data_IF_180179429563
#
_entry.id   IF_180179429563
#
_cell.length_a   1.000
_cell.length_b   1.000
_cell.length_c   1.000
_cell.angle_alpha   90.00
_cell.angle_beta   90.00
_cell.angle_gamma   90.00
#
_symmetry.space_group_name_H-M   'P 1'
#
loop_
_entity.id
_entity.type
_entity.pdbx_description
1 polymer ?
#
# COMPACT_ATOMS: atom_id res chain seq x y z
N UNK A 1 16.86 -4.07 26.44
CA UNK A 1 16.49 -2.94 25.20
C UNK A 1 15.56 -3.44 24.80
N UNK A 2 14.77 -2.33 24.03
CA UNK A 2 13.85 -3.07 23.38
C UNK A 2 13.40 -4.39 22.11
N UNK A 3 14.99 -4.67 21.97
CA UNK A 3 15.03 -5.71 20.59
C UNK A 3 14.84 -6.95 21.85
N UNK A 4 15.11 -7.04 23.06
CA UNK A 4 14.86 -8.39 23.75
C UNK A 4 12.92 -8.68 23.69
N UNK A 5 12.30 -7.90 23.87
CA UNK A 5 10.67 -7.95 23.85
C UNK A 5 10.68 -8.33 23.11
N UNK A 6 11.13 -8.01 21.67
CA UNK A 6 10.20 -8.76 20.27
C UNK A 6 10.74 -9.94 20.20
N UNK A 7 12.36 -10.61 20.26
CA UNK A 7 12.62 -11.92 20.45
C UNK A 7 11.60 -12.89 21.92
N UNK A 8 11.28 -12.22 22.39
CA UNK A 8 10.31 -12.96 23.46
C UNK A 8 8.96 -13.10 23.55
N UNK A 9 8.20 -13.08 22.34
CA UNK A 9 6.71 -12.98 22.12
C UNK A 9 6.81 -14.51 21.12
N UNK A 10 6.11 -15.27 21.61
CA UNK A 10 5.92 -17.23 21.40
C UNK A 10 5.36 -17.15 20.23
N UNK A 11 4.21 -15.87 19.99
CA UNK A 11 3.08 -15.70 19.20
C UNK A 11 3.39 -15.03 17.82
N UNK A 12 4.77 -14.94 17.40
CA UNK A 12 5.03 -14.19 16.29
C UNK A 12 5.44 -15.29 15.11
N UNK A 13 4.96 -14.94 13.75
CA UNK A 13 4.89 -16.01 12.54
C UNK A 13 5.89 -14.84 11.78
N UNK A 14 6.29 -15.83 10.85
CA UNK A 14 6.59 -15.05 10.01
C UNK A 14 6.08 -13.97 8.71
N UNK A 15 5.57 -12.53 8.19
CA UNK A 15 4.89 -12.11 7.79
C UNK A 15 4.83 -12.76 6.37
N UNK A 16 3.62 -12.79 5.65
CA UNK A 16 3.67 -13.54 3.94
C UNK A 16 4.32 -12.07 2.95
N UNK A 17 4.40 -10.62 3.58
CA UNK A 17 4.41 -9.79 2.36
C UNK A 17 6.10 -9.33 3.04
N UNK A 18 6.98 -9.75 1.74
CA UNK A 18 8.13 -9.00 1.72
C UNK A 18 8.82 -7.62 2.30
N UNK A 19 7.36 -6.85 2.30
CA UNK A 19 7.77 -5.35 2.21
C UNK A 19 7.57 -5.01 4.19
N UNK A 20 6.59 -5.97 4.67
CA UNK A 20 6.13 -6.04 6.54
C UNK A 20 7.22 -4.96 7.16
N UNK A 21 6.96 -3.95 7.99
CA UNK A 21 8.22 -3.57 8.66
C UNK A 21 8.55 -2.30 8.08
N UNK A 22 8.49 -2.37 6.98
CA UNK A 22 9.05 -1.03 6.41
C UNK A 22 8.14 -0.05 5.92
N UNK A 23 6.78 -1.13 5.27
CA UNK A 23 5.71 -0.39 4.29
C UNK A 23 4.93 -0.01 5.43
N UNK A 24 3.85 1.21 5.64
CA UNK A 24 3.56 1.46 6.12
C UNK A 24 1.85 0.76 6.06
N UNK A 25 1.21 0.45 5.65
CA UNK A 25 0.12 -0.16 5.06
C UNK A 25 -0.60 -1.15 6.04
N UNK A 26 0.52 -2.47 6.74
CA UNK A 26 0.43 -3.55 7.19
C UNK A 26 1.17 -3.18 8.75
N UNK A 27 0.67 -3.70 9.65
CA UNK A 27 1.05 -3.74 11.31
C UNK A 27 1.37 -5.13 11.76
N UNK A 28 0.59 -6.07 11.55
CA UNK A 28 0.18 -6.91 12.54
C UNK A 28 0.52 -8.92 11.54
N UNK A 29 0.71 -8.24 10.77
CA UNK A 29 1.29 -9.78 9.73
C UNK A 29 2.17 -10.62 10.65
N UNK A 30 2.73 -9.93 11.27
CA UNK A 30 3.69 -11.09 12.10
C UNK A 30 2.82 -12.07 13.67
N UNK A 31 2.04 -12.11 13.40
CA UNK A 31 1.06 -11.92 14.53
C UNK A 31 -0.53 -13.04 13.87
N UNK A 32 -0.53 -14.33 14.11
CA UNK A 32 -1.59 -15.34 13.45
C UNK A 32 -2.61 -14.78 13.67
N UNK A 33 -3.80 -14.82 12.55
CA UNK A 33 -4.87 -14.34 12.76
C UNK A 33 -6.19 -14.83 13.97
N UNK A 34 -5.89 -15.58 14.23
CA UNK A 34 -6.67 -15.98 15.43
C UNK A 34 -6.25 -15.06 16.53
N UNK A 35 -4.78 -15.03 16.87
CA UNK A 35 -4.42 -14.02 18.14
C UNK A 35 -4.46 -12.59 17.70
N UNK A 36 -4.76 -12.11 16.80
CA UNK A 36 -5.17 -11.01 16.22
C UNK A 36 -6.90 -10.59 16.61
N UNK A 37 -7.55 -11.41 16.18
CA UNK A 37 -8.97 -11.44 16.79
C UNK A 37 -9.28 -11.51 18.42
N UNK A 38 -8.46 -12.43 19.17
CA UNK A 38 -8.36 -12.17 20.74
C UNK A 38 -8.26 -11.04 21.07
N UNK A 39 -6.47 -10.12 20.79
CA UNK A 39 -6.66 -9.32 21.12
C UNK A 39 -7.32 -8.08 20.57
N UNK A 40 -7.99 -7.87 19.86
CA UNK A 40 -9.29 -7.30 19.06
C UNK A 40 -10.27 -7.36 19.95
N UNK A 41 -10.46 -8.27 20.96
CA UNK A 41 -12.04 -8.72 21.51
C UNK A 41 -11.71 -8.12 23.15
N UNK A 42 -10.16 -8.38 23.45
CA UNK A 42 -9.89 -7.76 24.85
C UNK A 42 -9.56 -6.42 24.87
N UNK A 43 -8.78 -5.97 23.67
CA UNK A 43 -9.09 -4.54 23.54
C UNK A 43 -10.22 -3.55 24.12
N UNK A 44 -11.25 -4.01 23.18
CA UNK A 44 -12.81 -3.93 23.47
C UNK A 44 -12.84 -3.71 24.88
N UNK A 45 -13.02 -5.14 25.32
CA UNK A 45 -13.37 -5.11 26.95
C UNK A 45 -12.29 -4.34 27.47
N UNK A 46 -11.25 -3.92 27.35
CA UNK A 46 -10.46 -3.41 28.03
C UNK A 46 -10.93 -1.66 28.27
N UNK A 47 -11.18 -1.40 27.68
CA UNK A 47 -11.08 -0.12 27.18
C UNK A 47 -12.85 0.12 27.24
N UNK A 48 -13.88 -0.19 27.37
CA UNK A 48 -14.87 -0.12 28.28
C UNK A 48 -14.74 -0.50 29.63
N UNK A 49 -14.29 -1.55 29.77
CA UNK A 49 -14.60 -2.05 31.73
C UNK A 49 -13.65 -0.90 32.15
N UNK A 50 -12.03 -0.37 31.60
CA UNK A 50 -11.43 0.24 32.62
C UNK A 50 -11.53 1.61 32.14
N UNK A 51 -11.21 2.18 30.88
CA UNK A 51 -11.87 3.22 30.90
C UNK A 51 -13.32 4.06 30.53
N UNK A 52 -14.15 3.34 30.39
CA UNK A 52 -15.80 3.34 29.93
C UNK A 52 -15.91 3.35 31.38
N UNK A 53 -15.53 2.42 32.33
CA UNK A 53 -16.28 2.05 33.76
C UNK A 53 -17.73 1.63 33.61
N UNK A 54 -17.89 0.63 32.50
CA UNK A 54 -19.19 0.37 32.23
C UNK A 54 -18.90 -0.99 32.73
N UNK A 55 -20.23 -1.72 33.33
CA UNK A 55 -20.68 -3.18 33.64
C UNK A 55 -20.58 -3.32 32.39
N UNK A 56 -19.84 -4.76 31.83
CA UNK A 56 -20.32 -5.58 30.79
C UNK A 56 -20.78 -6.83 30.76
N UNK A 57 -21.87 -6.96 29.64
CA UNK A 57 -22.42 -8.26 29.71
C UNK A 57 -21.25 -9.01 29.19
N UNK A 58 -21.38 -10.65 29.24
CA UNK A 58 -20.61 -11.41 28.33
C UNK A 58 -20.31 -10.67 26.85
N UNK A 59 -18.99 -10.29 26.80
CA UNK A 59 -18.43 -10.06 25.40
C UNK A 59 -18.10 -11.36 24.81
N UNK A 60 -19.04 -11.54 23.52
CA UNK A 60 -18.86 -12.24 22.31
C UNK A 60 -17.35 -12.16 21.41
N UNK A 61 -16.56 -13.62 21.40
CA UNK A 61 -15.30 -13.03 20.54
C UNK A 61 -15.70 -12.00 18.99
N UNK A 62 -14.22 -11.35 18.96
CA UNK A 62 -14.68 -10.82 17.56
C UNK A 62 -14.73 -11.87 16.36
N UNK A 63 -15.70 -11.14 15.40
CA UNK A 63 -15.98 -12.22 14.30
C UNK A 63 -15.22 -12.17 13.62
N UNK A 64 -14.71 -13.40 12.76
CA UNK A 64 -13.64 -13.34 11.74
C UNK A 64 -14.32 -12.85 10.79
N UNK A 65 -12.67 -12.56 9.70
CA UNK A 65 -13.33 -12.56 7.81
C UNK A 65 -12.80 -13.71 7.45
N UNK A 66 -14.05 -14.02 6.50
CA UNK A 66 -13.56 -15.14 5.86
C UNK A 66 -12.31 -15.12 4.76
N UNK A 67 -11.81 -13.70 4.53
CA UNK A 67 -10.79 -13.29 3.42
C UNK A 67 -9.65 -12.51 4.55
N UNK A 68 -8.18 -13.16 4.60
CA UNK A 68 -7.62 -12.37 5.50
C UNK A 68 -6.38 -11.83 4.47
N UNK A 69 -6.47 -11.96 3.06
CA UNK A 69 -5.59 -11.12 2.19
C UNK A 69 -6.55 -10.79 1.10
N UNK A 70 -6.12 -9.86 0.21
CA UNK A 70 -6.82 -9.21 -0.69
C UNK A 70 -8.53 -8.66 -0.27
N UNK A 71 -8.54 -8.62 0.94
CA UNK A 71 -10.07 -8.15 1.05
C UNK A 71 -10.27 -5.91 1.51
N UNK A 72 -9.36 -5.62 1.01
CA UNK A 72 -8.98 -3.74 0.68
C UNK A 72 -9.87 -3.69 -0.98
N UNK A 73 -10.72 -2.80 -1.10
CA UNK A 73 -11.74 -2.55 -2.35
C UNK A 73 -11.00 -1.29 -2.32
N UNK A 74 -9.84 -0.62 -1.51
CA UNK A 74 -9.73 0.88 -2.78
C UNK A 74 -7.85 0.86 -2.08
N UNK A 75 -7.08 0.88 -2.97
CA UNK A 75 -5.41 1.45 -2.33
C UNK A 75 -4.99 2.91 -3.47
N UNK A 76 -4.24 3.41 -2.84
CA UNK A 76 -3.66 4.73 -3.38
C UNK A 76 -2.11 4.64 -3.22
N UNK A 77 -1.69 4.67 -4.28
CA UNK A 77 -0.19 4.79 -4.47
C UNK A 77 0.39 5.71 -5.31
N UNK A 78 1.62 6.25 -4.51
CA UNK A 78 2.17 7.16 -4.55
C UNK A 78 3.53 7.03 -5.54
N UNK A 79 3.63 7.83 -6.82
CA UNK A 79 5.09 7.94 -7.45
C UNK A 79 6.27 9.11 -6.67
N UNK A 80 6.98 8.46 -6.79
CA UNK A 80 7.90 9.59 -6.43
C UNK A 80 9.64 9.51 -6.94
N UNK A 81 10.31 10.51 -7.43
CA UNK A 81 11.36 10.13 -8.22
C UNK A 81 12.67 9.48 -7.54
N UNK A 82 12.38 8.94 -6.49
CA UNK A 82 13.21 8.24 -5.73
C UNK A 82 12.66 7.32 -4.68
N UNK A 83 12.96 6.03 -5.15
CA UNK A 83 12.46 4.92 -4.38
C UNK A 83 13.17 4.93 -2.23
N UNK A 84 12.52 4.98 -1.48
CA UNK A 84 12.68 4.77 -0.20
C UNK A 84 13.82 2.97 -0.38
N UNK A 85 14.97 3.22 0.88
CA UNK A 85 16.13 2.49 0.88
C UNK A 85 15.92 2.14 2.35
N UNK A 86 16.07 0.85 2.23
CA UNK A 86 16.30 -0.16 3.80
C UNK A 86 17.34 0.23 4.48
N UNK A 87 17.51 0.33 5.91
CA UNK A 87 18.76 0.34 6.48
C UNK A 87 19.95 -0.60 5.92
N UNK A 88 19.20 -2.22 5.68
CA UNK A 88 20.29 -2.91 5.13
C UNK A 88 20.74 -2.55 3.78
N UNK A 89 19.70 -2.50 3.11
CA UNK A 89 20.13 -1.75 1.55
C UNK A 89 21.68 -1.11 1.82
N UNK A 90 21.02 0.32 2.92
CA UNK A 90 22.40 1.11 3.07
C UNK A 90 23.95 0.44 3.39
N UNK A 91 23.64 -0.18 4.81
CA UNK A 91 24.34 -0.62 5.55
C UNK A 91 25.45 -1.75 4.82
N UNK A 92 24.73 -2.58 3.67
CA UNK A 92 25.36 -3.69 2.34
C UNK A 92 26.47 -2.54 1.84
N UNK A 93 26.45 -1.75 1.44
CA UNK A 93 26.98 -0.84 0.96
C UNK A 93 27.15 -0.65 -0.93
N UNK A 94 27.62 -0.30 -2.12
CA UNK A 94 27.57 -0.41 -3.40
C UNK A 94 27.02 0.66 -3.72
N UNK A 95 26.78 0.78 -5.29
CA UNK A 95 26.18 1.33 -6.05
C UNK A 95 24.76 0.78 -6.23
N UNK A 96 23.70 1.46 -5.49
CA UNK A 96 22.28 1.21 -5.01
C UNK A 96 21.59 1.69 -5.99
N UNK A 97 20.66 1.41 -6.83
CA UNK A 97 20.14 1.82 -7.21
C UNK A 97 18.88 2.35 -6.82
N UNK A 98 18.44 4.13 -6.38
CA UNK A 98 17.56 4.76 -6.10
C UNK A 98 16.44 5.22 -7.11
N UNK A 99 16.29 4.36 -7.68
CA UNK A 99 15.47 4.89 -9.11
C UNK A 99 13.99 5.38 -8.39
N UNK A 100 13.47 5.48 -9.86
CA UNK A 100 11.60 5.97 -9.18
C UNK A 100 11.26 4.94 -8.52
N UNK A 101 10.29 5.19 -7.68
CA UNK A 101 9.16 4.46 -6.99
C UNK A 101 7.70 4.41 -7.12
N UNK A 102 6.86 3.70 -7.56
CA UNK A 102 5.38 3.57 -7.34
C UNK A 102 4.89 2.57 -6.26
N UNK A 103 4.70 3.30 -5.44
CA UNK A 103 4.16 2.75 -3.84
C UNK A 103 3.72 2.90 -2.65
N UNK A 104 4.18 2.81 -1.27
CA UNK A 104 3.11 3.37 -0.25
C UNK A 104 4.07 4.48 0.65
N UNK A 105 3.98 5.21 1.49
CA UNK A 105 4.66 6.18 2.08
C UNK A 105 5.03 5.10 3.21
N UNK A 106 6.85 5.40 3.84
CA UNK A 106 7.08 4.87 4.62
C UNK A 106 6.35 5.58 6.17
N UNK A 107 5.87 5.27 7.11
CA UNK A 107 5.64 5.47 8.01
C UNK A 107 6.15 7.23 8.56
N UNK A 108 5.45 8.09 9.11
CA UNK A 108 5.95 8.99 9.51
C UNK A 108 6.43 9.67 8.44
N UNK A 109 6.82 9.61 7.55
CA UNK A 109 7.83 10.72 6.47
C UNK A 109 6.66 10.26 5.52
N UNK A 110 6.40 11.97 5.06
CA UNK A 110 5.29 11.99 4.12
C UNK A 110 6.06 12.13 2.99
N UNK A 111 7.44 12.60 2.82
CA UNK A 111 8.22 12.55 1.40
C UNK A 111 8.69 11.16 0.96
N UNK A 112 8.59 9.87 1.90
CA UNK A 112 9.84 8.94 1.18
C UNK A 112 8.38 7.76 0.87
N UNK A 113 8.99 7.17 -0.05
CA UNK A 113 7.97 6.13 -0.66
C UNK A 113 8.77 4.61 -0.91
N UNK A 114 8.47 3.67 -0.41
CA UNK A 114 8.92 2.36 -0.45
C UNK A 114 8.41 2.10 -2.25
N UNK A 115 8.80 1.56 -2.89
CA UNK A 115 8.54 1.14 -4.19
C UNK A 115 8.05 -0.78 -3.85
N UNK A 116 6.51 -1.20 -4.17
CA UNK A 116 6.28 -2.40 -4.31
C UNK A 116 6.01 -3.30 -5.48
N UNK A 117 6.64 -4.37 -5.14
CA UNK A 117 6.55 -5.26 -6.35
C UNK A 117 4.74 -5.91 -6.48
N UNK A 118 4.54 -6.62 -5.29
CA UNK A 118 3.25 -6.61 -4.76
C UNK A 118 2.95 -6.71 -3.41
N UNK A 119 1.28 -6.22 -3.64
CA UNK A 119 0.57 -5.83 -2.55
C UNK A 119 -0.57 -6.97 -1.91
N UNK A 120 -0.89 -7.68 -0.64
CA UNK A 120 -1.50 -8.78 -0.58
C UNK A 120 -2.93 -8.21 -0.33
N UNK A 121 -3.22 -6.26 -0.08
CA UNK A 121 -4.15 -6.06 0.33
C UNK A 121 -5.33 -5.91 -0.59
N UNK A 122 -5.20 -5.94 -1.74
CA UNK A 122 -6.53 -5.62 -3.51
C UNK A 122 -6.33 -6.76 -4.13
N UNK A 123 -7.01 -7.09 -4.60
CA UNK A 123 -6.93 -8.52 -5.39
C UNK A 123 -6.49 -7.90 -6.80
N UNK A 124 -6.20 -8.89 -7.84
CA UNK A 124 -5.79 -8.42 -9.05
C UNK A 124 -7.26 -7.65 -9.91
N UNK A 125 -6.60 -6.80 -10.94
CA UNK A 125 -5.43 -6.43 -11.52
C UNK A 125 -4.80 -5.44 -10.72
N UNK A 126 -4.81 -4.80 -9.42
CA UNK A 126 -4.41 -4.18 -8.79
C UNK A 126 -2.69 -3.77 -8.82
N UNK A 127 -2.23 -4.69 -8.58
CA UNK A 127 -0.65 -5.02 -9.19
C UNK A 127 0.00 -5.04 -10.03
N UNK A 128 -0.92 -5.96 -11.19
CA UNK A 128 -0.53 -6.11 -12.71
C UNK A 128 -0.42 -4.53 -12.76
N UNK A 129 -1.99 -3.81 -12.80
CA UNK A 129 -2.31 -2.73 -13.49
C UNK A 129 -0.62 -1.39 -12.75
N UNK A 130 -0.20 -1.55 -11.77
CA UNK A 130 0.52 -0.92 -10.90
C UNK A 130 1.87 -0.73 -11.58
N UNK A 131 2.50 -2.35 -11.92
CA UNK A 131 3.33 -2.41 -12.29
C UNK A 131 3.50 -1.78 -13.93
N UNK A 132 2.98 -2.12 -14.05
CA UNK A 132 2.71 -2.11 -15.75
C UNK A 132 2.75 -0.12 -16.20
N UNK A 133 1.38 0.40 -15.36
CA UNK A 133 1.93 2.08 -15.33
C UNK A 133 3.38 2.44 -14.78
N UNK A 134 4.04 1.95 -14.20
CA UNK A 134 5.27 2.36 -13.44
C UNK A 134 6.27 1.83 -15.04
N UNK A 135 5.87 0.61 -15.46
CA UNK A 135 6.82 0.43 -16.48
C UNK A 135 6.78 1.07 -17.71
N UNK A 136 5.43 1.35 -18.19
CA UNK A 136 5.31 2.25 -19.29
C UNK A 136 5.87 3.95 -19.07
N UNK A 137 5.33 4.09 -18.18
CA UNK A 137 6.35 5.45 -17.54
C UNK A 137 8.13 5.71 -17.49
N UNK A 138 8.55 4.94 -17.13
CA UNK A 138 10.13 4.46 -17.02
C UNK A 138 10.38 4.52 -18.38
N UNK A 139 10.03 3.51 -19.42
CA UNK A 139 10.01 3.30 -20.68
C UNK A 139 10.17 4.35 -21.54
N UNK A 140 9.19 5.31 -21.84
CA UNK A 140 8.89 6.69 -22.13
C UNK A 140 9.12 8.11 -21.25
N UNK A 141 10.19 7.89 -20.41
CA UNK A 141 10.53 8.88 -19.54
C UNK A 141 9.86 10.09 -19.17
N UNK A 142 8.36 9.47 -18.55
CA UNK A 142 7.45 10.36 -17.42
C UNK A 142 8.75 10.60 -16.01
N UNK A 143 8.41 11.82 -15.77
CA UNK A 143 8.54 12.42 -14.28
C UNK A 143 7.78 11.77 -13.42
N UNK A 144 8.04 11.44 -12.44
CA UNK A 144 7.64 11.03 -11.03
C UNK A 144 7.90 12.11 -10.19
N UNK A 145 6.56 12.36 -9.60
CA UNK A 145 6.35 13.56 -8.62
C UNK A 145 7.29 13.89 -7.59
N UNK A 146 8.17 15.13 -7.46
CA UNK A 146 8.58 15.33 -6.31
C UNK A 146 7.44 16.12 -5.45
N UNK A 147 7.00 15.71 -4.26
CA UNK A 147 6.34 16.33 -3.11
C UNK A 147 7.05 17.92 -2.76
N UNK A 148 8.44 17.45 -2.71
CA UNK A 148 8.95 18.72 -2.07
C UNK A 148 9.33 19.67 -3.22
N UNK A 149 9.03 19.71 -4.53
CA UNK A 149 8.96 20.62 -5.52
C UNK A 149 8.09 20.94 -6.65
N UNK A 150 7.44 20.21 -5.73
CA UNK A 150 5.51 20.66 -6.53
C UNK A 150 5.84 20.30 -8.27
N UNK A 151 6.88 19.48 -8.67
CA UNK A 151 7.08 19.05 -9.73
C UNK A 151 7.49 17.69 -10.42
N UNK A 152 6.51 17.10 -11.25
CA UNK A 152 6.60 16.09 -12.03
C UNK A 152 4.71 15.40 -12.70
N UNK A 153 5.51 14.72 -13.49
CA UNK A 153 4.67 14.46 -14.25
C UNK A 153 3.24 13.27 -13.59
N UNK A 154 3.69 12.11 -12.96
CA UNK A 154 3.41 10.79 -12.30
C UNK A 154 3.42 11.32 -10.88
N UNK A 155 1.84 11.89 -10.37
CA UNK A 155 1.48 11.72 -9.15
C UNK A 155 0.89 10.36 -8.40
N UNK A 156 -0.07 10.04 -8.47
CA UNK A 156 -1.09 8.67 -8.03
C UNK A 156 -1.54 8.32 -8.90
N UNK A 157 -2.05 6.96 -8.43
CA UNK A 157 -2.13 5.76 -9.16
C UNK A 157 -3.51 5.14 -7.92
N UNK A 158 -4.67 5.51 -8.20
CA UNK A 158 -6.01 4.64 -6.98
C UNK A 158 -6.90 3.99 -7.87
N UNK A 159 -6.93 2.58 -7.18
CA UNK A 159 -7.79 1.93 -7.75
C UNK A 159 -8.83 1.41 -6.76
N UNK A 160 -9.24 0.95 -7.49
CA UNK A 160 -10.94 0.51 -6.89
C UNK A 160 -11.31 -0.94 -7.16
N UNK A 161 -11.63 -1.91 -6.13
CA UNK A 161 -12.27 -3.28 -6.79
C UNK A 161 -13.77 -3.21 -5.90
N UNK A 162 -14.71 -3.57 -6.75
CA UNK A 162 -15.85 -3.84 -6.21
C UNK A 162 -16.27 -5.82 -5.90
N UNK A 163 -16.83 -6.27 -4.99
CA UNK A 163 -17.19 -7.82 -5.07
C UNK A 163 -17.85 -8.20 -6.05
N UNK A 164 -18.67 -6.85 -7.14
CA UNK A 164 -19.57 -7.39 -8.44
C UNK A 164 -18.31 -7.75 -9.38
N UNK A 165 -17.17 -7.04 -9.34
CA UNK A 165 -16.24 -7.66 -10.10
C UNK A 165 -15.54 -6.16 -10.92
N UNK A 166 -16.22 -4.68 -10.92
CA UNK A 166 -16.14 -3.74 -11.09
C UNK A 166 -14.59 -3.08 -10.90
N UNK A 167 -14.11 -2.84 -11.70
CA UNK A 167 -12.50 -2.06 -11.33
C UNK A 167 -12.54 -0.56 -11.85
N UNK A 168 -12.18 0.08 -10.71
CA UNK A 168 -11.93 1.62 -11.46
C UNK A 168 -10.65 1.82 -11.01
N UNK A 169 -9.97 2.92 -11.92
CA UNK A 169 -8.65 3.25 -12.28
C UNK A 169 -8.45 4.49 -12.26
N UNK A 170 -7.78 5.49 -11.33
CA UNK A 170 -8.20 6.63 -11.36
C UNK A 170 -6.17 7.09 -11.54
N UNK A 171 -5.69 7.76 -12.48
CA UNK A 171 -4.42 8.08 -12.89
C UNK A 171 -4.13 9.71 -12.80
N UNK A 172 -3.44 9.97 -11.33
CA UNK A 172 -3.54 11.39 -11.09
C UNK A 172 -2.00 12.24 -11.25
N UNK A 173 -2.14 13.16 -12.23
CA UNK A 173 -1.28 13.91 -12.85
C UNK A 173 -0.49 14.69 -12.08
N UNK A 174 0.65 15.61 -12.32
CA UNK A 174 0.88 16.95 -11.56
C UNK A 174 1.10 17.77 -12.07
N UNK A 175 0.71 17.63 -13.20
CA UNK A 175 1.35 18.65 -14.59
C UNK A 175 0.69 18.57 -15.73
N UNK A 176 0.39 19.03 -16.36
CA UNK A 176 -0.57 18.63 -17.97
C UNK A 176 0.11 18.87 -18.92
N UNK A 177 0.00 17.58 -19.39
CA UNK A 177 0.70 17.27 -21.11
C UNK A 177 -0.09 16.20 -21.55
N UNK A 178 -0.82 16.98 -22.62
CA UNK A 178 -1.88 16.03 -22.60
C UNK A 178 -1.82 14.83 -23.83
N UNK A 179 -0.56 14.98 -24.62
CA UNK A 179 0.00 13.99 -25.48
C UNK A 179 0.44 12.82 -24.57
N UNK A 180 1.09 12.86 -23.40
CA UNK A 180 1.67 11.81 -22.67
C UNK A 180 0.50 11.17 -21.98
N UNK A 181 -0.83 11.80 -21.25
CA UNK A 181 -1.76 11.68 -20.50
C UNK A 181 -2.45 11.11 -21.57
N UNK A 182 -2.80 11.01 -22.65
CA UNK A 182 -3.34 10.27 -23.61
C UNK A 182 -3.00 8.97 -24.23
N UNK A 183 -1.57 9.23 -24.39
CA UNK A 183 -0.66 8.07 -24.93
C UNK A 183 -0.70 7.00 -23.63
N UNK A 184 -0.66 7.10 -22.17
CA UNK A 184 -0.35 6.40 -20.68
C UNK A 184 -2.28 6.23 -20.91
N UNK A 185 -3.02 6.32 -21.02
CA UNK A 185 -4.80 6.19 -20.70
C UNK A 185 -5.15 4.98 -22.02
N UNK A 186 -4.38 5.39 -23.13
CA UNK A 186 -4.81 4.26 -23.92
C UNK A 186 -4.54 2.93 -23.87
N UNK A 187 -2.98 3.03 -23.36
CA UNK A 187 -2.00 2.03 -23.31
C UNK A 187 -2.87 1.23 -21.90
N UNK A 188 -3.47 1.83 -21.01
CA UNK A 188 -4.22 0.74 -19.80
C UNK A 188 -5.41 0.77 -20.30
N UNK A 189 -6.21 1.28 -21.11
CA UNK A 189 -7.49 0.80 -21.65
C UNK A 189 -7.34 -0.15 -22.53
N UNK A 190 -6.39 -0.22 -23.33
CA UNK A 190 -5.89 -1.63 -24.05
C UNK A 190 -5.27 -3.02 -23.53
N UNK A 191 -4.16 -2.53 -22.21
CA UNK A 191 -3.84 -3.60 -21.37
C UNK A 191 -4.59 -4.38 -20.67
N UNK A 192 -5.34 -3.58 -19.94
CA UNK A 192 -6.53 -3.89 -18.59
C UNK A 192 -8.03 -3.91 -19.40
N UNK A 193 -8.59 -4.17 -20.39
CA UNK A 193 -9.81 -4.57 -20.98
C UNK A 193 -11.24 -4.57 -20.11
N UNK A 194 -10.40 -4.88 -18.77
CA UNK A 194 -11.60 -5.10 -17.52
C UNK A 194 -11.65 -3.82 -16.27
N UNK A 195 -11.00 -3.43 -16.81
CA UNK A 195 -10.99 -1.77 -16.05
C UNK A 195 -12.94 -1.11 -16.49
N UNK A 196 -13.60 -1.41 -15.73
CA UNK A 196 -14.93 -0.73 -16.11
C UNK A 196 -15.41 1.30 -16.05
N UNK A 197 -14.10 1.54 -15.14
CA UNK A 197 -14.12 3.14 -15.11
C UNK A 197 -12.38 3.54 -15.23
N UNK A 198 -12.28 4.29 -15.68
CA UNK A 198 -10.70 5.09 -16.14
C UNK A 198 -10.65 6.70 -16.59
N UNK A 199 -10.23 7.09 -15.33
CA UNK A 199 -10.17 8.34 -14.95
C UNK A 199 -8.88 8.75 -15.23
N UNK A 200 -8.60 9.96 -15.08
CA UNK A 200 -7.28 10.75 -15.35
C UNK A 200 -7.77 12.06 -14.07
N UNK A 201 -6.83 13.00 -13.59
CA UNK A 201 -7.05 13.91 -12.92
C UNK A 201 -5.72 14.91 -13.07
N UNK A 202 -5.44 15.61 -13.28
CA UNK A 202 -4.78 17.21 -13.16
C UNK A 202 -4.25 17.78 -12.19
N UNK A 203 -3.73 17.25 -11.24
CA UNK A 203 -3.57 18.13 -9.65
C UNK A 203 -2.43 18.41 -9.04
#
# INVERSE_FOLDING_TARGET
GLGDVYKRQPLRVEPFCAHFGVCGGCKWQNLPYAEQLRFKTEQVRDQLARIGKIELPEIRPCLASAETQFYRNKLEFTFAPRRWMTYEEIAAGGDIDAGPALGFHIPNLFDKVLDIEKCWLQPEPSNALRNEIKRFALEHGYSFHNIREHAGLMRNLIVRTASTGEVMAIVVFGEEDTPRIEALMSHVAERFPQITSLFYVVN
#
